data_IF_742660726899
#
_entry.id   IF_742660726899
#
_cell.length_a   1.000
_cell.length_b   1.000
_cell.length_c   1.000
_cell.angle_alpha   90.00
_cell.angle_beta   90.00
_cell.angle_gamma   90.00
#
_symmetry.space_group_name_H-M   'P 1'
#
loop_
_entity.id
_entity.type
_entity.pdbx_description
1 polymer ?
#
# COMPACT_ATOMS: atom_id res chain seq x y z
N UNK A 1 -4.21 -31.72 -15.35
CA UNK A 1 -5.39 -30.21 -14.44
C UNK A 1 -4.68 -29.45 -15.63
N UNK A 2 -6.13 -28.55 -16.32
CA UNK A 2 -5.84 -27.62 -17.33
C UNK A 2 -5.16 -26.26 -16.10
N UNK A 3 -4.36 -25.31 -16.79
CA UNK A 3 -3.84 -24.50 -15.93
C UNK A 3 -4.92 -23.39 -15.46
N UNK A 4 -4.62 -22.39 -14.84
CA UNK A 4 -5.62 -21.41 -14.99
C UNK A 4 -5.48 -20.38 -16.13
N UNK A 5 -6.26 -19.81 -17.13
CA UNK A 5 -5.71 -19.14 -17.71
C UNK A 5 -5.54 -17.83 -17.18
N UNK A 6 -4.16 -17.36 -17.42
CA UNK A 6 -3.57 -15.98 -16.98
C UNK A 6 -4.73 -15.10 -17.11
N UNK A 7 -5.25 -13.96 -16.55
CA UNK A 7 -5.63 -13.16 -16.73
C UNK A 7 -5.39 -12.63 -18.11
N UNK A 8 -6.40 -12.17 -19.17
CA UNK A 8 -5.95 -11.92 -19.72
C UNK A 8 -6.16 -10.25 -19.80
N UNK A 9 -4.99 -9.57 -20.24
CA UNK A 9 -4.93 -8.16 -20.29
C UNK A 9 -5.74 -7.30 -21.33
N UNK A 10 -6.97 -6.53 -21.38
CA UNK A 10 -7.81 -6.12 -22.77
C UNK A 10 -6.93 -4.99 -23.76
N UNK A 11 -5.85 -4.53 -22.57
CA UNK A 11 -5.20 -3.12 -22.79
C UNK A 11 -3.73 -3.26 -21.91
N UNK A 12 -2.48 -2.83 -22.54
CA UNK A 12 -0.77 -2.16 -21.95
C UNK A 12 -1.30 -0.72 -21.86
N UNK A 13 0.00 -0.18 -20.84
CA UNK A 13 0.30 0.98 -21.06
C UNK A 13 0.08 1.58 -21.80
N UNK A 14 0.92 1.42 -23.05
CA UNK A 14 0.99 1.98 -24.68
C UNK A 14 -0.20 2.07 -25.12
N UNK A 15 -1.57 0.73 -25.22
CA UNK A 15 -2.23 0.39 -26.02
C UNK A 15 -3.39 1.02 -25.01
N UNK A 16 -3.48 1.95 -24.70
CA UNK A 16 -4.66 1.94 -23.58
C UNK A 16 -5.57 2.71 -24.19
N UNK A 17 -7.16 2.66 -24.09
CA UNK A 17 -7.92 3.80 -24.30
C UNK A 17 -8.14 5.54 -24.08
N UNK A 18 -8.93 6.11 -24.66
CA UNK A 18 -8.65 7.42 -24.55
C UNK A 18 -9.68 7.99 -23.39
N UNK A 19 -10.22 6.79 -22.60
CA UNK A 19 -11.00 7.02 -21.36
C UNK A 19 -10.23 6.41 -20.26
N UNK A 20 -9.06 5.64 -20.29
CA UNK A 20 -8.11 4.91 -19.63
C UNK A 20 -7.01 5.82 -18.91
N UNK A 21 -6.41 5.60 -17.75
CA UNK A 21 -5.32 6.10 -17.36
C UNK A 21 -4.68 4.67 -16.81
N UNK A 22 -3.20 5.35 -16.98
CA UNK A 22 -2.66 4.36 -15.94
C UNK A 22 -1.91 4.90 -14.52
N UNK A 23 -2.00 5.10 -13.60
CA UNK A 23 -1.91 5.33 -12.44
C UNK A 23 -1.26 4.90 -11.23
N UNK A 24 0.26 6.01 -10.29
CA UNK A 24 0.32 5.39 -8.89
C UNK A 24 -0.32 5.92 -8.06
N UNK A 25 -0.69 4.48 -7.24
CA UNK A 25 -1.98 4.74 -5.82
C UNK A 25 -0.95 5.18 -4.68
N UNK A 26 -1.49 6.76 -4.30
CA UNK A 26 -1.04 7.15 -3.45
C UNK A 26 -1.84 6.89 -1.80
N UNK A 27 -2.28 6.92 -0.70
CA UNK A 27 -2.59 6.67 0.43
C UNK A 27 -4.50 6.55 0.11
N UNK A 28 -4.94 5.43 0.69
CA UNK A 28 -6.27 5.40 0.75
C UNK A 28 -7.14 6.51 1.25
N UNK A 29 -7.91 6.99 0.81
CA UNK A 29 -8.73 8.31 1.36
C UNK A 29 -9.93 8.15 2.05
N UNK A 30 -10.23 6.69 2.17
CA UNK A 30 -11.41 6.37 2.68
C UNK A 30 -12.97 6.61 1.94
N UNK A 31 -13.86 5.93 2.24
CA UNK A 31 -14.88 5.66 1.72
C UNK A 31 -14.72 4.92 0.21
N UNK A 32 -13.74 4.13 -0.30
CA UNK A 32 -13.09 3.28 -1.06
C UNK A 32 -12.69 4.08 -2.27
N UNK A 33 -11.99 5.07 -1.69
CA UNK A 33 -11.21 6.12 -2.58
C UNK A 33 -9.90 6.45 -2.59
N UNK A 34 -8.72 6.80 -3.28
CA UNK A 34 -7.62 6.95 -3.19
C UNK A 34 -7.20 7.87 -3.71
N UNK A 35 -5.69 8.39 -2.85
CA UNK A 35 -5.26 9.54 -4.11
C UNK A 35 -4.27 8.88 -4.73
N UNK A 36 -4.19 9.27 -6.33
CA UNK A 36 -3.49 8.69 -7.50
C UNK A 36 -2.70 9.74 -8.09
N UNK A 37 -1.19 9.69 -8.91
CA UNK A 37 -0.88 10.48 -9.44
C UNK A 37 -0.55 9.63 -10.90
N UNK A 38 -0.81 10.33 -11.83
CA UNK A 38 -0.86 10.21 -13.35
C UNK A 38 0.48 10.31 -13.88
N UNK A 39 0.91 9.39 -14.77
CA UNK A 39 2.36 9.81 -15.93
C UNK A 39 2.82 11.39 -15.94
N UNK A 40 1.39 12.53 -16.40
CA UNK A 40 2.27 13.79 -15.98
C UNK A 40 1.94 14.73 -14.77
N UNK A 41 2.31 13.35 -13.57
CA UNK A 41 2.54 14.18 -12.03
C UNK A 41 1.71 14.95 -11.72
N UNK A 42 0.07 14.97 -12.37
CA UNK A 42 -1.07 15.41 -11.77
C UNK A 42 -1.72 14.54 -10.84
N UNK A 43 -2.13 15.10 -9.37
CA UNK A 43 -2.77 14.69 -8.60
C UNK A 43 -3.99 14.09 -8.97
N UNK A 44 -4.98 13.13 -8.92
CA UNK A 44 -6.08 12.98 -8.88
C UNK A 44 -6.69 12.07 -8.05
N UNK A 45 -7.92 11.76 -7.32
CA UNK A 45 -8.49 11.20 -6.72
C UNK A 45 -9.57 10.10 -7.61
N UNK A 46 -9.27 8.95 -7.28
CA UNK A 46 -10.06 7.66 -7.74
C UNK A 46 -11.03 6.71 -6.77
N UNK A 47 -11.85 6.17 -7.03
CA UNK A 47 -12.48 4.86 -6.72
C UNK A 47 -12.20 3.75 -7.21
N UNK A 48 -12.31 2.67 -6.13
CA UNK A 48 -12.03 1.25 -6.22
C UNK A 48 -12.78 0.92 -7.16
N UNK A 49 -13.77 0.19 -8.07
CA UNK A 49 -14.77 0.12 -8.86
C UNK A 49 -15.03 -1.21 -7.99
N UNK A 50 -16.67 -1.14 -8.44
CA UNK A 50 -17.69 -2.45 -7.54
C UNK A 50 -17.20 -3.89 -8.33
N UNK A 51 -16.36 -3.92 -9.11
CA UNK A 51 -16.32 -5.10 -9.61
C UNK A 51 -15.35 -5.85 -9.05
N UNK A 52 -13.78 -5.34 -8.70
CA UNK A 52 -12.93 -5.25 -7.75
C UNK A 52 -13.29 -5.07 -6.24
N UNK A 53 -14.38 -4.80 -5.90
CA UNK A 53 -14.99 -5.02 -4.71
C UNK A 53 -15.42 -6.57 -3.81
N UNK A 54 -16.30 -6.53 -5.54
CA UNK A 54 -16.55 -8.26 -5.55
C UNK A 54 -16.45 -9.00 -5.63
N UNK A 55 -15.13 -9.14 -5.98
CA UNK A 55 -13.74 -10.03 -6.36
C UNK A 55 -13.00 -10.92 -5.24
N UNK A 56 -13.45 -9.94 -3.87
CA UNK A 56 -12.51 -10.45 -2.78
C UNK A 56 -11.36 -10.78 -2.64
N UNK A 57 -10.52 -10.86 -3.35
CA UNK A 57 -9.09 -10.71 -3.75
C UNK A 57 -8.10 -9.78 -3.99
N UNK A 58 -8.74 -8.76 -3.98
CA UNK A 58 -7.61 -7.78 -4.88
C UNK A 58 -7.60 -6.70 -4.01
N UNK A 59 -6.22 -7.19 -3.01
CA UNK A 59 -5.50 -6.17 -2.11
C UNK A 59 -5.38 -4.79 -2.92
N UNK A 60 -6.15 -3.44 -2.60
CA UNK A 60 -5.18 -2.20 -2.95
C UNK A 60 -4.73 -1.70 -2.07
N UNK A 61 -3.18 -1.31 -2.31
CA UNK A 61 -2.17 -0.27 -1.41
C UNK A 61 -1.36 0.83 -1.91
N UNK A 62 -1.00 1.73 -1.32
CA UNK A 62 -0.24 2.70 -1.26
C UNK A 62 0.65 1.94 -2.01
N UNK A 63 1.65 2.47 -3.18
CA UNK A 63 2.60 1.66 -4.02
C UNK A 63 2.38 1.47 -5.26
N UNK A 64 1.07 1.08 -5.23
CA UNK A 64 0.51 -0.15 -6.55
C UNK A 64 0.32 0.79 -7.62
N UNK A 65 0.59 0.27 -8.73
CA UNK A 65 0.00 0.80 -10.23
C UNK A 65 -1.91 0.05 -10.61
N UNK A 66 -1.91 1.27 -11.29
CA UNK A 66 -3.21 0.49 -11.59
C UNK A 66 -4.15 1.32 -12.59
N UNK A 67 -4.87 0.56 -13.38
CA UNK A 67 -5.71 1.18 -14.59
C UNK A 67 -7.13 1.79 -14.32
N UNK A 68 -7.14 2.83 -14.67
CA UNK A 68 -8.34 3.72 -14.19
C UNK A 68 -9.23 4.40 -15.14
N UNK A 69 -10.25 3.94 -15.25
CA UNK A 69 -11.16 4.06 -16.20
C UNK A 69 -12.04 5.57 -15.75
N UNK A 70 -11.55 6.92 -16.42
CA UNK A 70 -12.26 7.96 -16.47
C UNK A 70 -13.75 8.39 -16.36
N UNK A 71 -14.39 9.20 -15.59
CA UNK A 71 -15.78 9.19 -15.56
C UNK A 71 -15.82 10.31 -16.83
N UNK A 72 -17.16 10.19 -17.86
CA UNK A 72 -17.27 11.59 -19.13
C UNK A 72 -17.24 12.89 -18.21
N UNK A 73 -16.76 13.57 -18.82
CA UNK A 73 -16.52 15.19 -18.31
C UNK A 73 -17.86 15.35 -18.38
N UNK A 74 -18.55 15.89 -17.17
CA UNK A 74 -20.07 16.90 -17.07
C UNK A 74 -19.51 17.86 -17.88
N UNK A 75 -20.80 18.30 -19.04
CA UNK A 75 -20.49 19.36 -19.41
C UNK A 75 -21.31 20.53 -18.55
N UNK A 76 -21.44 20.38 -17.11
CA UNK A 76 -21.97 21.13 -16.47
C UNK A 76 -21.31 21.67 -15.34
N UNK A 77 -20.21 21.65 -16.14
CA UNK A 77 -18.59 22.34 -15.40
C UNK A 77 -18.74 22.35 -13.77
N UNK A 78 -19.09 21.52 -12.78
CA UNK A 78 -18.12 21.02 -11.75
C UNK A 78 -16.85 20.35 -11.81
N UNK A 79 -16.04 21.15 -11.03
CA UNK A 79 -14.45 20.07 -10.44
C UNK A 79 -14.99 19.23 -10.08
N UNK A 80 -15.32 17.91 -10.40
CA UNK A 80 -15.22 16.69 -9.65
C UNK A 80 -14.24 16.01 -8.99
N UNK A 81 -14.16 16.49 -8.17
CA UNK A 81 -13.00 15.72 -7.12
C UNK A 81 -12.68 14.23 -7.62
N UNK A 82 -13.09 13.79 -8.25
CA UNK A 82 -13.39 12.11 -8.34
C UNK A 82 -12.97 12.13 -9.87
N UNK A 83 -12.00 11.53 -10.59
CA UNK A 83 -11.82 11.47 -11.96
C UNK A 83 -12.53 10.32 -12.48
N UNK A 84 -12.81 9.42 -11.96
CA UNK A 84 -12.68 8.20 -12.32
C UNK A 84 -12.32 6.66 -11.48
N UNK A 85 -12.78 5.57 -11.95
CA UNK A 85 -12.81 4.01 -11.33
C UNK A 85 -11.68 3.49 -11.35
N UNK A 86 -10.83 2.64 -10.11
CA UNK A 86 -10.21 1.74 -10.61
C UNK A 86 -10.61 -0.02 -11.41
N UNK A 87 -9.78 -0.25 -12.37
CA UNK A 87 -10.41 -1.19 -13.05
C UNK A 87 -9.91 -2.31 -12.80
N UNK A 88 -8.45 -1.89 -12.68
CA UNK A 88 -7.94 -3.03 -12.50
C UNK A 88 -6.31 -2.54 -11.67
N UNK A 89 -5.65 -3.48 -10.62
CA UNK A 89 -4.47 -3.07 -10.26
C UNK A 89 -3.23 -4.12 -10.49
N UNK A 90 -2.30 -3.48 -10.81
CA UNK A 90 -1.00 -3.92 -11.74
C UNK A 90 -0.57 -4.92 -10.42
N UNK A 91 0.16 -6.27 -10.54
CA UNK A 91 1.23 -6.83 -9.67
C UNK A 91 2.21 -6.16 -10.04
N UNK A 92 3.27 -6.61 -9.07
CA UNK A 92 4.48 -6.09 -9.80
C UNK A 92 5.07 -6.90 -10.57
N UNK A 93 4.89 -8.50 -10.93
CA UNK A 93 5.45 -8.51 -12.37
C UNK A 93 4.80 -8.71 -13.47
N UNK A 94 3.86 -8.08 -13.64
CA UNK A 94 2.89 -7.01 -14.64
C UNK A 94 4.11 -5.79 -15.00
N UNK A 95 4.31 -5.17 -13.65
CA UNK A 95 5.05 -4.05 -13.54
C UNK A 95 6.88 -3.84 -14.43
N UNK A 96 7.10 -5.11 -14.09
CA UNK A 96 8.15 -5.95 -14.48
C UNK A 96 7.98 -6.27 -16.05
N UNK A 97 7.34 -7.02 -16.66
CA UNK A 97 6.86 -7.72 -17.96
C UNK A 97 6.82 -6.42 -19.16
N UNK A 98 5.98 -5.26 -18.52
CA UNK A 98 6.01 -3.96 -19.21
C UNK A 98 7.01 -3.39 -19.44
N UNK A 99 7.89 -2.71 -17.97
CA UNK A 99 9.39 -2.63 -18.57
C UNK A 99 10.22 -3.23 -18.96
N UNK A 100 10.36 -4.68 -19.11
CA UNK A 100 10.98 -5.87 -20.22
C UNK A 100 10.64 -5.49 -21.37
N UNK A 101 9.00 -5.20 -21.83
CA UNK A 101 9.24 -4.89 -23.40
C UNK A 101 8.88 -3.72 -23.46
N UNK A 102 9.22 -2.69 -23.12
CA UNK A 102 9.41 -1.69 -23.69
C UNK A 102 8.23 -0.07 -23.31
N UNK A 103 7.06 -1.01 -22.85
CA UNK A 103 5.66 -0.51 -23.12
C UNK A 103 5.54 0.55 -21.82
N UNK A 104 6.39 0.99 -20.61
CA UNK A 104 6.28 1.25 -19.63
C UNK A 104 6.49 2.58 -19.88
N UNK A 105 5.31 3.77 -19.28
CA UNK A 105 5.24 4.92 -19.62
C UNK A 105 6.76 5.71 -19.15
N UNK A 106 7.60 6.97 -19.41
CA UNK A 106 8.76 7.22 -18.74
C UNK A 106 7.84 7.98 -18.04
N UNK A 107 6.96 8.69 -17.31
CA UNK A 107 6.15 9.31 -16.33
C UNK A 107 6.28 8.58 -15.00
N UNK A 108 6.14 7.09 -15.11
CA UNK A 108 6.77 6.44 -14.04
C UNK A 108 8.42 5.62 -13.85
N UNK A 109 8.77 6.47 -14.90
CA UNK A 109 10.24 5.89 -14.64
C UNK A 109 10.96 6.11 -13.81
N UNK A 110 11.59 5.39 -13.24
CA UNK A 110 12.68 5.23 -11.75
C UNK A 110 11.78 5.81 -10.46
N UNK A 111 11.46 5.79 -9.53
CA UNK A 111 11.89 5.73 -7.90
C UNK A 111 13.42 5.75 -8.38
N UNK A 112 14.24 7.07 -7.94
CA UNK A 112 15.99 6.41 -7.46
C UNK A 112 15.79 5.16 -6.57
N UNK A 113 16.43 4.05 -6.80
CA UNK A 113 17.12 3.18 -6.04
C UNK A 113 17.03 3.68 -4.19
N UNK A 114 15.89 3.82 -3.82
CA UNK A 114 15.74 3.97 -2.67
C UNK A 114 17.09 2.75 -2.25
N UNK A 115 18.09 3.43 -1.24
CA UNK A 115 19.13 2.93 -2.11
C UNK A 115 19.24 0.80 -0.76
N UNK A 116 19.99 0.14 -1.65
CA UNK A 116 19.85 -1.09 -0.80
C UNK A 116 20.08 -0.21 0.57
N UNK A 117 19.85 -0.63 1.63
CA UNK A 117 19.92 -1.09 2.99
C UNK A 117 20.87 -2.78 2.37
N UNK A 118 22.26 -2.89 2.25
CA UNK A 118 23.05 -3.73 1.77
C UNK A 118 22.54 -4.93 2.78
N UNK A 119 21.76 -6.39 2.22
CA UNK A 119 21.51 -6.97 2.41
C UNK A 119 22.67 -8.04 2.50
N UNK A 120 24.12 -8.17 2.80
CA UNK A 120 24.68 -9.03 2.18
C UNK A 120 24.55 -10.63 2.55
N UNK A 121 24.20 -11.06 1.22
CA UNK A 121 24.29 -12.57 1.42
C UNK A 121 25.33 -12.98 1.57
N UNK A 122 25.01 -14.01 3.16
CA UNK A 122 25.52 -14.92 3.52
C UNK A 122 25.09 -16.28 3.51
N UNK A 123 25.79 -17.19 2.42
CA UNK A 123 25.45 -18.30 2.28
C UNK A 123 26.04 -19.23 3.36
N UNK A 124 25.77 -19.79 4.79
CA UNK A 124 26.69 -20.91 5.46
C UNK A 124 25.67 -20.90 6.54
N UNK A 125 25.13 -22.18 7.01
CA UNK A 125 25.33 -23.45 7.56
C UNK A 125 26.11 -22.56 8.54
N UNK A 126 25.71 -22.60 10.06
CA UNK A 126 26.62 -23.46 10.84
C UNK A 126 25.64 -22.94 12.56
N UNK A 127 25.59 -23.91 13.19
CA UNK A 127 25.06 -24.19 14.38
C UNK A 127 25.72 -23.87 15.34
N UNK A 128 24.94 -23.43 16.84
CA UNK A 128 25.49 -23.25 18.48
C UNK A 128 25.75 -21.93 18.58
N UNK A 129 25.53 -21.31 19.41
CA UNK A 129 26.33 -21.46 20.43
C UNK A 129 25.97 -20.02 21.56
N UNK A 130 25.81 -20.26 22.72
CA UNK A 130 26.35 -19.49 24.03
C UNK A 130 26.82 -17.99 23.53
N UNK A 131 26.39 -17.21 24.73
CA UNK A 131 26.38 -16.55 25.75
C UNK A 131 27.48 -15.52 26.05
N UNK A 132 26.99 -14.61 26.93
CA UNK A 132 27.19 -13.98 27.83
C UNK A 132 27.43 -12.47 28.59
N UNK A 133 27.25 -12.22 29.77
CA UNK A 133 26.57 -11.48 30.75
C UNK A 133 27.09 -9.85 30.62
N UNK A 134 26.66 -8.83 31.27
CA UNK A 134 26.97 -8.32 32.54
C UNK A 134 26.11 -7.71 33.28
N UNK A 135 26.59 -8.30 35.01
CA UNK A 135 26.01 -7.38 36.00
C UNK A 135 26.22 -6.03 35.90
N UNK A 136 24.91 -5.47 36.81
CA UNK A 136 25.36 -4.81 37.91
C UNK A 136 24.43 -4.87 39.05
N UNK A 137 24.65 -5.00 40.46
CA UNK A 137 24.05 -4.79 41.76
C UNK A 137 23.37 -3.68 42.01
N UNK A 138 22.54 -3.12 42.81
CA UNK A 138 21.89 -3.92 43.77
C UNK A 138 21.56 -3.06 44.83
N UNK A 139 20.83 -2.74 45.79
CA UNK A 139 20.34 -1.77 46.69
C UNK A 139 19.05 -1.95 47.72
N UNK A 140 18.93 -2.09 49.01
CA UNK A 140 18.01 -3.00 49.79
C UNK A 140 16.72 -1.85 50.58
N UNK A 141 16.06 -2.17 50.88
CA UNK A 141 15.49 -1.49 52.06
C UNK A 141 14.43 -0.52 52.12
N UNK A 142 13.37 -0.69 52.87
CA UNK A 142 12.95 -0.34 53.59
C UNK A 142 11.23 -0.72 53.67
N UNK A 143 10.84 -1.32 54.93
CA UNK A 143 9.57 -1.87 55.78
C UNK A 143 8.61 -0.72 56.51
N UNK A 144 7.62 -0.09 56.29
CA UNK A 144 6.54 0.27 57.32
C UNK A 144 5.50 0.80 56.65
N UNK A 145 4.48 0.52 58.01
CA UNK A 145 3.11 0.42 58.21
C UNK A 145 2.83 1.65 58.12
N UNK A 146 1.17 2.29 57.68
CA UNK A 146 0.80 3.20 58.52
C UNK A 146 -0.79 3.42 57.73
N UNK A 147 -1.78 2.49 57.98
CA UNK A 147 -2.59 2.63 58.68
C UNK A 147 -3.54 4.21 58.07
N UNK A 148 -4.55 4.65 57.49
CA UNK A 148 -5.48 5.79 58.12
C UNK A 148 -6.91 5.67 57.64
N UNK A 149 -7.14 5.70 58.80
CA UNK A 149 -8.84 5.89 59.05
C UNK A 149 -9.46 6.78 58.55
N UNK A 150 -10.49 6.45 57.70
CA UNK A 150 -11.52 7.56 57.24
C UNK A 150 -12.98 6.80 57.38
N UNK A 151 -13.97 7.49 58.12
CA UNK A 151 -15.35 7.00 58.13
C UNK A 151 -15.95 7.62 57.31
N UNK A 152 -16.79 7.43 56.26
CA UNK A 152 -17.78 8.06 55.98
C UNK A 152 -19.30 7.42 55.84
N UNK A 153 -19.97 7.74 57.10
CA UNK A 153 -21.56 7.33 57.06
C UNK A 153 -21.61 7.98 55.72
N UNK A 154 -22.72 6.90 55.06
CA UNK A 154 -23.56 7.16 53.99
C UNK A 154 -25.01 6.64 54.35
N UNK A 155 -25.71 7.61 55.19
CA UNK A 155 -27.21 7.01 55.38
C UNK A 155 -28.29 6.72 54.40
N UNK A 156 -29.09 5.68 54.28
CA UNK A 156 -30.15 4.47 54.13
C UNK A 156 -30.58 3.88 54.88
#
# INVERSE_FOLDING_TARGET
>A
MPRPKAPTFDFTPTSLPADHLLVHLGPPQGSNNFSSVDTTGTPRLVELSSKLRGRGAVLVARGDFAFVKLFPADPKGGEERLVGEIVQVLSGKEVRDFKRSGEWPEGFGDPEPVAEEVRPEDSADSESDEGDYYEEDGAADSDQQELDSATAKESA
#
